data_IF_647219132279
#
_entry.id   IF_647219132279
#
_cell.length_a   1.000
_cell.length_b   1.000
_cell.length_c   1.000
_cell.angle_alpha   90.00
_cell.angle_beta   90.00
_cell.angle_gamma   90.00
#
_symmetry.space_group_name_H-M   'P 1'
#
loop_
_entity.id
_entity.type
_entity.pdbx_description
1 polymer ?
#
# COMPACT_ATOMS: atom_id res chain seq x y z
N UNK A 1 -15.51 -8.27 26.92
CA UNK A 1 -13.73 -7.97 26.91
C UNK A 1 -14.02 -6.94 28.18
N UNK A 2 -12.97 -7.31 29.30
CA UNK A 2 -12.49 -6.49 31.18
C UNK A 2 -10.78 -6.12 30.72
N UNK A 3 -11.11 -4.87 30.90
CA UNK A 3 -9.53 -4.53 30.93
C UNK A 3 -8.79 -5.02 32.43
N UNK A 4 -7.18 -5.34 32.68
CA UNK A 4 -6.73 -6.06 33.46
C UNK A 4 -6.92 -4.89 34.46
N UNK A 5 -6.59 -4.92 36.27
CA UNK A 5 -6.49 -4.15 36.84
C UNK A 5 -5.59 -3.21 36.58
N UNK A 6 -5.54 -2.06 36.57
CA UNK A 6 -4.57 -0.83 36.37
C UNK A 6 -4.27 -0.71 34.36
N UNK A 7 -5.25 -1.18 33.55
CA UNK A 7 -5.26 -0.77 32.11
C UNK A 7 -6.26 0.08 31.69
N UNK A 8 -6.10 0.70 31.33
CA UNK A 8 -7.23 1.79 30.27
C UNK A 8 -7.78 1.27 28.94
N UNK A 9 -9.25 0.85 28.60
CA UNK A 9 -9.87 0.96 27.26
C UNK A 9 -10.00 1.91 27.14
N UNK A 10 -9.69 2.37 25.75
CA UNK A 10 -10.50 3.18 24.78
C UNK A 10 -11.80 2.89 24.24
N UNK A 11 -12.83 3.34 24.86
CA UNK A 11 -13.98 3.59 24.19
C UNK A 11 -14.43 4.31 23.16
N UNK A 12 -15.49 3.46 22.50
CA UNK A 12 -15.88 4.45 20.90
C UNK A 12 -16.97 5.38 22.08
N UNK A 13 -17.39 6.60 20.64
CA UNK A 13 -18.25 7.44 21.26
C UNK A 13 -19.24 6.78 21.97
N UNK A 14 -19.90 5.52 21.37
CA UNK A 14 -20.93 4.74 21.35
C UNK A 14 -20.53 4.08 23.41
N UNK A 15 -19.92 4.41 23.74
CA UNK A 15 -19.31 3.59 24.77
C UNK A 15 -18.41 2.10 24.65
N UNK A 16 -18.60 1.63 23.87
CA UNK A 16 -18.31 0.27 23.75
C UNK A 16 -16.82 0.20 23.53
N UNK A 17 -15.77 -0.82 23.94
CA UNK A 17 -14.52 -0.93 24.16
C UNK A 17 -14.08 -1.25 22.34
N UNK A 18 -13.19 -0.51 22.06
CA UNK A 18 -12.05 -0.38 20.73
C UNK A 18 -11.05 -1.38 21.19
N UNK A 19 -11.04 -2.56 20.43
CA UNK A 19 -10.02 -3.23 20.08
C UNK A 19 -9.07 -2.75 18.81
N UNK A 20 -8.19 -1.40 19.59
CA UNK A 20 -6.81 -0.92 18.44
C UNK A 20 -6.12 -1.71 17.81
N UNK A 21 -6.04 -2.99 18.31
CA UNK A 21 -5.29 -3.95 17.24
C UNK A 21 -5.81 -4.64 16.28
N UNK A 22 -7.29 -5.20 16.34
CA UNK A 22 -8.10 -5.59 15.06
C UNK A 22 -8.16 -4.63 14.33
N UNK A 23 -8.71 -3.52 15.18
CA UNK A 23 -8.22 -2.25 14.02
C UNK A 23 -7.75 -1.89 13.13
N UNK A 24 -6.47 -2.11 13.40
CA UNK A 24 -5.33 -1.97 12.61
C UNK A 24 -4.94 -2.90 11.84
N UNK A 25 -5.24 -4.04 12.28
CA UNK A 25 -5.18 -5.22 11.33
C UNK A 25 -6.52 -5.46 9.82
N UNK A 26 -7.53 -5.00 10.26
CA UNK A 26 -8.41 -4.58 9.42
C UNK A 26 -8.27 -3.56 8.06
N UNK A 27 -7.98 -2.75 9.25
CA UNK A 27 -7.26 -1.12 8.40
C UNK A 27 -6.36 -1.49 7.12
N UNK A 28 -5.60 -2.07 7.47
CA UNK A 28 -4.06 -2.54 7.11
C UNK A 28 -4.97 -3.43 5.51
N UNK A 29 -5.82 -4.47 6.31
CA UNK A 29 -6.21 -5.64 5.18
C UNK A 29 -7.16 -4.93 4.32
N UNK A 30 -7.74 -3.61 4.63
CA UNK A 30 -8.73 -2.73 3.98
C UNK A 30 -7.76 -1.84 2.48
N UNK A 31 -6.48 -1.62 3.04
CA UNK A 31 -5.77 -1.14 2.86
C UNK A 31 -4.87 -1.73 1.30
N UNK A 32 -4.33 -3.18 2.14
CA UNK A 32 -4.14 -3.65 0.93
C UNK A 32 -4.76 -4.10 -0.10
N UNK A 33 -5.96 -4.57 0.16
CA UNK A 33 -6.96 -4.52 -0.91
C UNK A 33 -7.19 -3.70 -1.71
N UNK A 34 -6.90 -2.55 -1.81
CA UNK A 34 -6.92 -1.77 -2.79
C UNK A 34 -6.11 -1.98 -4.10
N UNK A 35 -6.12 -1.84 -5.31
CA UNK A 35 -5.62 -2.36 -6.30
C UNK A 35 -6.20 -1.86 -7.49
N UNK A 36 -4.95 -1.31 -8.15
CA UNK A 36 -5.08 -0.51 -9.49
C UNK A 36 -4.51 -1.18 -10.25
N UNK A 37 -5.00 -1.47 -11.71
CA UNK A 37 -4.51 -2.27 -13.16
C UNK A 37 -3.93 -1.33 -14.38
N UNK A 38 -3.16 -1.41 -14.04
CA UNK A 38 -2.38 -0.24 -15.28
C UNK A 38 -1.07 -1.02 -16.13
N UNK A 39 -0.35 -0.83 -17.03
CA UNK A 39 0.79 -1.28 -17.03
C UNK A 39 2.04 -0.22 -16.53
N UNK A 40 3.21 -0.76 -16.79
CA UNK A 40 3.87 -0.04 -16.08
C UNK A 40 4.14 1.20 -16.22
N UNK A 41 4.21 1.56 -17.58
CA UNK A 41 4.24 2.97 -18.08
C UNK A 41 2.87 3.76 -17.30
N UNK A 42 1.92 3.18 -17.79
CA UNK A 42 0.50 3.78 -16.85
C UNK A 42 0.64 3.81 -15.55
N UNK A 43 1.67 2.94 -14.67
CA UNK A 43 1.79 3.43 -13.12
C UNK A 43 2.69 4.33 -13.07
N UNK A 44 3.50 4.30 -13.52
CA UNK A 44 4.56 5.33 -13.69
C UNK A 44 4.14 6.89 -13.84
N UNK A 45 3.73 7.07 -14.69
CA UNK A 45 2.73 8.33 -14.82
C UNK A 45 1.34 8.70 -13.46
N UNK A 46 0.64 7.76 -13.29
CA UNK A 46 -0.22 7.17 -12.64
C UNK A 46 0.24 8.17 -10.79
N UNK A 47 1.79 7.51 -10.30
CA UNK A 47 2.97 7.93 -9.52
C UNK A 47 2.86 9.43 -9.19
N UNK A 48 3.42 9.81 -10.46
CA UNK A 48 3.77 11.18 -10.69
C UNK A 48 2.14 12.47 -10.62
N UNK A 49 1.04 11.76 -11.03
CA UNK A 49 0.34 12.60 -11.05
C UNK A 49 -0.64 12.73 -9.86
N UNK A 50 -0.70 11.67 -8.70
CA UNK A 50 -1.47 12.33 -7.69
C UNK A 50 -0.12 11.81 -6.48
N UNK A 51 0.97 11.96 -6.47
CA UNK A 51 1.46 11.55 -5.60
C UNK A 51 3.24 12.58 -5.96
N UNK A 52 3.48 12.96 -6.88
CA UNK A 52 4.31 13.85 -7.50
C UNK A 52 6.01 12.64 -7.82
N UNK A 53 5.41 11.60 -7.32
CA UNK A 53 6.68 10.13 -7.14
C UNK A 53 7.53 10.46 -8.79
N UNK A 54 8.34 10.96 -9.40
CA UNK A 54 9.19 10.75 -10.59
C UNK A 54 9.76 8.90 -10.45
N UNK A 55 9.40 7.84 -10.84
CA UNK A 55 9.50 6.55 -10.99
C UNK A 55 9.55 6.61 -12.68
N UNK A 56 10.23 6.20 -12.96
CA UNK A 56 10.51 5.72 -14.29
C UNK A 56 9.39 4.30 -14.83
N UNK A 57 9.08 3.88 -16.04
CA UNK A 57 8.81 2.29 -16.71
C UNK A 57 9.55 1.37 -16.13
N UNK A 58 11.19 1.62 -16.42
CA UNK A 58 11.57 0.95 -16.19
C UNK A 58 12.35 0.53 -14.69
N UNK A 59 12.61 1.03 -13.57
CA UNK A 59 12.20 0.93 -12.38
C UNK A 59 11.05 0.21 -12.00
N UNK A 60 9.82 0.62 -12.20
CA UNK A 60 8.26 -0.87 -11.80
C UNK A 60 8.94 -1.63 -12.41
N UNK A 61 9.03 -1.94 -14.11
CA UNK A 61 9.66 -2.90 -14.53
C UNK A 61 10.30 -4.04 -13.52
N UNK A 62 11.20 -3.59 -13.07
CA UNK A 62 12.41 -4.09 -12.43
C UNK A 62 12.20 -4.23 -10.66
N UNK A 63 10.90 -3.58 -10.78
CA UNK A 63 10.64 -3.91 -8.75
C UNK A 63 9.76 -5.08 -9.36
N UNK A 64 8.98 -5.14 -10.33
CA UNK A 64 7.94 -6.68 -10.49
C UNK A 64 8.49 -7.39 -11.05
N UNK A 65 10.01 -7.85 -11.60
CA UNK A 65 10.85 -8.59 -11.95
C UNK A 65 11.79 -9.42 -10.91
N UNK A 66 12.20 -8.39 -10.10
CA UNK A 66 12.42 -8.73 -9.15
C UNK A 66 11.97 -9.14 -7.73
N UNK A 67 10.41 -9.32 -7.68
CA UNK A 67 9.79 -9.65 -6.84
C UNK A 67 9.27 -8.87 -5.50
N UNK A 68 9.54 -7.40 -5.76
CA UNK A 68 9.24 -6.21 -5.02
C UNK A 68 7.60 -5.91 -4.71
N UNK A 69 7.18 -6.34 -5.17
CA UNK A 69 5.91 -6.00 -5.63
C UNK A 69 4.62 -7.62 -5.14
N UNK A 70 5.23 -8.20 -3.96
CA UNK A 70 4.41 -9.48 -4.07
C UNK A 70 3.03 -10.02 -4.28
N UNK A 71 2.27 -8.32 -4.02
CA UNK A 71 0.76 -8.75 -3.75
C UNK A 71 0.27 -8.11 -5.56
N UNK A 72 1.13 -7.54 -5.81
CA UNK A 72 1.00 -7.45 -7.67
C UNK A 72 1.10 -8.39 -8.36
N UNK A 73 0.04 -8.57 -9.32
CA UNK A 73 0.03 -10.29 -10.19
C UNK A 73 -0.24 -9.12 -11.44
N UNK A 74 0.61 -10.49 -12.59
CA UNK A 74 0.11 -10.09 -14.07
C UNK A 74 -0.80 -10.26 -14.27
N UNK A 75 -1.67 -8.91 -15.72
CA UNK A 75 -3.23 -9.52 -16.22
C UNK A 75 -3.27 -10.51 -17.58
N UNK A 76 -3.15 -9.43 -18.16
CA UNK A 76 -3.22 -9.34 -19.89
C UNK A 76 -2.08 -8.25 -20.57
N UNK A 77 -1.65 -8.25 -21.83
CA UNK A 77 -1.02 -7.42 -22.40
C UNK A 77 -0.40 -6.25 -22.11
N UNK A 78 0.87 -6.98 -20.85
CA UNK A 78 1.25 -6.25 -20.01
C UNK A 78 0.89 -5.10 -19.07
N UNK A 79 -0.45 -5.15 -18.80
CA UNK A 79 -0.70 -4.85 -17.81
C UNK A 79 -0.80 -5.81 -16.24
N UNK A 80 -0.65 -5.15 -15.27
CA UNK A 80 -0.71 -5.15 -13.96
C UNK A 80 -1.63 -4.71 -12.97
N UNK A 81 -2.53 -5.80 -12.02
CA UNK A 81 -2.71 -5.17 -10.95
C UNK A 81 -2.07 -5.00 -9.66
N UNK A 82 -1.96 -4.03 -9.53
CA UNK A 82 -0.98 -3.37 -8.88
C UNK A 82 -1.27 -3.23 -7.27
N UNK A 83 -0.45 -3.76 -6.27
CA UNK A 83 -1.46 -3.12 -4.80
C UNK A 83 -0.41 -1.64 -4.64
N UNK A 84 -1.60 -0.55 -3.99
CA UNK A 84 -1.26 0.55 -4.41
C UNK A 84 -0.23 0.96 -3.04
N UNK A 85 -0.19 -0.11 -1.67
CA UNK A 85 0.44 0.22 -0.67
C UNK A 85 2.00 -0.38 -0.61
N UNK A 86 2.33 -1.59 -1.58
CA UNK A 86 3.67 -1.64 -1.58
C UNK A 86 4.17 -1.01 -2.73
N UNK A 87 3.69 -0.29 -3.94
CA UNK A 87 3.92 0.82 -5.11
C UNK A 87 4.41 2.22 -4.28
N UNK A 88 3.53 2.34 -3.48
CA UNK A 88 3.86 3.44 -2.86
C UNK A 88 5.22 3.51 -2.07
N UNK A 89 5.23 2.47 -1.15
CA UNK A 89 6.54 2.34 -0.27
C UNK A 89 7.64 2.00 -1.43
N UNK A 90 7.69 1.61 -2.12
CA UNK A 90 9.10 1.71 -3.30
C UNK A 90 9.39 3.20 -4.03
N UNK A 91 7.85 3.95 -4.21
CA UNK A 91 8.04 4.80 -4.76
C UNK A 91 9.30 6.14 -3.65
N UNK A 92 8.68 6.36 -2.54
CA UNK A 92 8.45 6.90 -1.18
C UNK A 92 10.71 6.50 -1.19
N UNK A 93 10.71 5.17 -1.19
CA UNK A 93 12.03 5.02 -0.73
C UNK A 93 13.06 5.08 -2.31
N UNK A 94 12.79 5.60 -3.32
CA UNK A 94 13.01 5.74 -4.31
C UNK A 94 13.16 7.34 -4.46
N UNK A 95 12.76 8.17 -4.01
CA UNK A 95 12.72 9.62 -4.69
C UNK A 95 13.74 10.55 -3.56
N UNK A 96 14.50 9.59 -2.26
CA UNK A 96 15.98 9.80 -1.81
C UNK A 96 16.81 9.89 -2.56
N UNK A 97 17.10 8.91 -3.57
CA UNK A 97 18.74 8.74 -4.22
C UNK A 97 18.29 10.23 -5.70
N UNK A 98 20.09 10.33 -5.33
CA UNK A 98 20.16 11.14 -6.54
C UNK A 98 20.39 10.67 -7.85
N UNK A 99 20.20 10.57 -8.97
CA UNK A 99 20.26 10.08 -10.16
C UNK A 99 22.16 9.89 -10.41
#
# INVERSE_FOLDING_TARGET
>A
MQAAKGESLLLCKCGNPINVQQLREQSRDKAEAIHLTKTPAGMSQWLKDNYGYEVSRKQISNWLNRGKLPSSKPVDDGYWEFNIREILALAMGSSGRPA
#
